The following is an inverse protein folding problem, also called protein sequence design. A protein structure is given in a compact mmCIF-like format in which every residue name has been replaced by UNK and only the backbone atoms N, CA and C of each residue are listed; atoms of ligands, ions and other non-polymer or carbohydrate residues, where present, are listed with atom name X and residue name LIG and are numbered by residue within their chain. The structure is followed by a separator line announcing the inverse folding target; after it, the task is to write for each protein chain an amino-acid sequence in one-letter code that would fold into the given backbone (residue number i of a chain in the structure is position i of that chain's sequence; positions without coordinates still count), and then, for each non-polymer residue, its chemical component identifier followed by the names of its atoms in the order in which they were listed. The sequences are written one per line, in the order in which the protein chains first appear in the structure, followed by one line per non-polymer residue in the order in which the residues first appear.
data_IF_205731427739
#
_entry.id   IF_205731427739
#
_cell.length_a   1.000
_cell.length_b   1.000
_cell.length_c   1.000
_cell.angle_alpha   90.00
_cell.angle_beta   90.00
_cell.angle_gamma   90.00
#
_symmetry.space_group_name_H-M   'P 1'
#
loop_
_entity.id
_entity.type
_entity.pdbx_description
1 polymer ?
#
# COMPACT_ATOMS: atom_id res chain seq x y z
N UNK A 1 -3.72 -3.70 49.06
CA UNK A 1 -3.07 -2.12 49.30
C UNK A 1 -3.33 -1.65 47.89
N UNK A 2 -4.38 -0.82 47.72
CA UNK A 2 -4.57 -0.04 46.14
C UNK A 2 -3.68 0.59 45.77
N UNK A 3 -2.85 0.99 44.70
CA UNK A 3 -2.02 1.59 44.47
C UNK A 3 -1.39 3.21 44.97
N UNK A 4 -2.61 3.36 45.41
CA UNK A 4 -3.11 5.26 45.63
C UNK A 4 -2.49 5.55 47.11
N UNK A 5 -2.58 3.90 47.79
CA UNK A 5 -2.20 3.67 49.00
C UNK A 5 -0.68 3.27 49.18
N UNK A 6 -0.27 2.66 48.45
CA UNK A 6 1.11 2.74 48.40
C UNK A 6 2.72 4.11 47.90
N UNK A 7 1.48 4.32 47.04
CA UNK A 7 2.22 6.17 46.82
C UNK A 7 1.97 6.93 47.96
N UNK A 8 1.36 6.76 48.49
CA UNK A 8 0.85 8.02 49.59
C UNK A 8 1.44 7.47 50.80
N UNK A 9 2.04 5.79 50.76
CA UNK A 9 2.91 5.24 51.86
C UNK A 9 4.47 5.58 51.16
N UNK A 10 4.72 5.51 50.07
CA UNK A 10 6.05 6.02 50.15
C UNK A 10 6.34 7.44 49.77
N UNK A 11 5.72 7.96 49.91
CA UNK A 11 5.72 9.59 49.75
C UNK A 11 5.87 9.95 51.46
N UNK A 12 5.31 9.37 52.30
CA UNK A 12 5.48 9.35 53.87
C UNK A 12 6.64 8.90 54.63
N UNK A 13 7.05 8.07 53.53
CA UNK A 13 8.65 7.35 54.30
C UNK A 13 9.24 7.83 53.91
N UNK A 14 9.11 8.37 52.16
CA UNK A 14 10.07 9.36 51.69
C UNK A 14 10.75 11.19 52.30
N UNK A 15 9.28 11.44 53.10
CA UNK A 15 9.85 12.51 54.00
C UNK A 15 10.17 12.24 55.46
N UNK A 16 9.99 10.43 55.90
CA UNK A 16 10.18 10.42 56.96
C UNK A 16 11.89 9.96 57.22
N UNK A 17 12.69 9.38 56.08
CA UNK A 17 14.11 9.36 55.52
C UNK A 17 14.74 10.43 55.29
N UNK A 18 14.29 11.72 54.70
CA UNK A 18 14.51 12.81 54.78
C UNK A 18 14.72 13.73 56.18
N UNK A 19 13.69 13.32 56.80
CA UNK A 19 13.92 13.59 58.61
C UNK A 19 14.98 13.28 59.01
N UNK A 20 15.04 11.77 59.07
CA UNK A 20 16.64 11.02 59.73
C UNK A 20 17.33 11.39 58.98
N UNK A 21 17.80 11.68 58.21
CA UNK A 21 18.82 11.93 57.60
C UNK A 21 19.53 13.69 57.68
N UNK A 22 18.45 14.69 58.24
CA UNK A 22 18.31 15.32 58.38
C UNK A 22 19.17 15.20 59.92
N UNK A 23 18.41 14.70 60.74
CA UNK A 23 18.91 14.47 62.37
C UNK A 23 19.79 13.48 62.67
N UNK A 24 20.10 12.40 61.57
CA UNK A 24 21.85 11.79 61.36
C UNK A 24 22.74 13.43 61.64
N UNK A 25 22.71 14.42 60.49
CA UNK A 25 23.73 15.29 60.01
C UNK A 25 23.93 15.65 61.51
N UNK A 26 22.49 16.44 62.10
CA UNK A 26 22.38 17.02 63.68
C UNK A 26 23.83 16.20 64.73
N UNK A 27 23.23 15.07 64.60
CA UNK A 27 23.97 14.20 65.68
C UNK A 27 25.45 13.92 65.64
N UNK A 28 25.78 13.57 64.44
CA UNK A 28 27.50 13.67 64.29
C UNK A 28 27.98 14.81 64.73
N UNK A 29 27.35 15.84 65.38
CA UNK A 29 28.10 17.21 65.94
C UNK A 29 28.02 17.61 67.40
N UNK A 30 27.23 16.60 67.97
CA UNK A 30 27.03 16.59 69.04
C UNK A 30 27.49 15.42 69.96
N UNK A 31 27.78 14.00 69.16
CA UNK A 31 28.69 13.13 69.82
C UNK A 31 27.75 12.35 70.37
N UNK A 32 26.83 11.68 70.86
CA UNK A 32 25.94 10.88 71.20
C UNK A 32 26.26 9.32 70.66
N UNK A 33 27.13 8.70 70.77
CA UNK A 33 27.31 7.64 70.23
C UNK A 33 25.63 6.67 70.30
N UNK A 34 25.24 6.58 71.54
CA UNK A 34 24.28 5.54 71.43
C UNK A 34 22.43 5.92 70.33
N UNK A 35 22.64 7.13 70.70
CA UNK A 35 21.50 7.92 69.89
C UNK A 35 21.79 7.53 68.35
N UNK A 36 23.13 8.10 67.66
CA UNK A 36 23.76 7.38 66.46
C UNK A 36 23.49 6.30 65.99
N UNK A 37 23.51 5.62 66.63
CA UNK A 37 23.38 3.55 66.15
C UNK A 37 22.17 3.45 66.18
N UNK A 38 20.95 3.97 67.05
CA UNK A 38 19.50 3.89 66.88
C UNK A 38 19.38 4.86 65.58
N UNK A 39 19.26 5.93 65.60
CA UNK A 39 19.44 6.52 64.49
C UNK A 39 19.41 6.15 62.93
N UNK A 40 21.17 5.80 62.58
CA UNK A 40 21.50 4.99 61.38
C UNK A 40 20.98 3.28 61.15
N UNK A 41 20.45 2.42 62.62
CA UNK A 41 19.62 1.72 62.23
C UNK A 41 18.25 1.67 61.48
N UNK A 42 17.34 2.58 61.73
CA UNK A 42 16.07 3.64 61.36
C UNK A 42 16.54 3.58 60.10
N UNK A 43 17.38 4.06 59.85
CA UNK A 43 17.60 4.83 58.32
C UNK A 43 17.71 3.78 57.32
N UNK A 44 18.41 3.30 57.83
CA UNK A 44 18.66 1.70 56.96
C UNK A 44 17.54 1.03 56.64
N UNK A 45 16.70 1.05 57.69
CA UNK A 45 15.48 0.06 57.90
C UNK A 45 14.43 1.26 56.99
N UNK A 46 14.58 2.59 56.77
CA UNK A 46 13.16 3.08 56.27
C UNK A 46 13.97 3.11 54.78
N UNK A 47 15.22 3.09 54.57
CA UNK A 47 15.72 2.84 53.22
C UNK A 47 15.18 2.01 52.30
N UNK A 48 15.55 1.05 53.08
CA UNK A 48 15.20 -0.75 52.17
C UNK A 48 13.31 -0.52 52.44
N UNK A 49 12.64 -0.20 52.96
CA UNK A 49 11.33 -0.11 53.26
C UNK A 49 10.90 1.15 51.73
N UNK A 50 11.47 2.04 51.57
CA UNK A 50 11.31 2.89 50.11
C UNK A 50 11.65 2.07 48.99
N UNK A 51 13.24 1.49 48.87
CA UNK A 51 12.87 0.11 48.28
C UNK A 51 12.12 -0.43 47.73
N UNK A 52 11.34 -1.21 48.75
CA UNK A 52 10.44 -1.86 48.07
C UNK A 52 9.18 -1.69 47.92
N UNK A 53 8.97 -0.49 48.07
CA UNK A 53 7.57 0.38 48.00
C UNK A 53 7.91 0.94 46.63
N UNK A 54 9.07 1.16 46.11
CA UNK A 54 9.36 1.50 44.85
C UNK A 54 8.87 0.54 44.19
N UNK A 55 9.56 -0.33 44.12
CA UNK A 55 9.72 -2.26 43.21
C UNK A 55 8.17 -2.59 43.19
N UNK A 56 7.16 -2.19 44.32
CA UNK A 56 5.95 -2.49 44.25
C UNK A 56 5.11 -1.71 43.88
N UNK A 57 5.47 -0.24 43.17
CA UNK A 57 5.36 1.03 42.54
C UNK A 57 5.04 0.52 40.94
N UNK A 58 6.50 0.55 40.98
CA UNK A 58 6.70 -0.28 39.17
C UNK A 58 6.44 -1.60 38.89
N UNK A 59 6.17 -2.63 39.67
CA UNK A 59 5.19 -3.96 39.53
C UNK A 59 3.63 -3.59 39.10
N UNK A 60 3.23 -2.33 40.14
CA UNK A 60 1.99 -2.18 39.61
C UNK A 60 1.77 -1.55 38.91
N UNK A 61 2.59 -0.46 38.24
CA UNK A 61 2.48 -0.07 37.36
C UNK A 61 2.51 -0.90 35.87
N UNK A 62 3.09 -1.96 35.61
CA UNK A 62 3.52 -2.76 34.92
C UNK A 62 2.16 -3.98 34.59
N UNK A 63 1.41 -4.06 35.79
CA UNK A 63 0.31 -4.73 35.60
C UNK A 63 -0.57 -4.08 35.25
N UNK A 64 -0.70 -2.30 35.57
CA UNK A 64 -1.61 -1.72 34.75
C UNK A 64 -1.66 -1.79 33.38
N UNK A 65 -0.45 -1.33 33.07
CA UNK A 65 -0.08 -1.63 31.65
C UNK A 65 -0.70 -2.95 30.50
N UNK A 66 -0.08 -4.36 31.80
CA UNK A 66 -0.55 -4.99 30.68
C UNK A 66 -2.11 -5.92 30.84
N UNK A 67 -3.06 -5.25 32.00
CA UNK A 67 -4.37 -5.20 31.91
C UNK A 67 -4.93 -3.98 30.67
N UNK A 68 -4.69 -2.85 30.70
CA UNK A 68 -5.09 -2.28 29.78
C UNK A 68 -4.89 -2.92 28.06
N UNK A 69 -3.55 -3.44 28.16
CA UNK A 69 -3.23 -4.15 27.13
C UNK A 69 -4.09 -5.50 26.43
N UNK A 70 -4.36 -6.27 28.02
CA UNK A 70 -5.46 -7.15 27.70
C UNK A 70 -6.73 -6.80 27.31
N UNK A 71 -7.36 -5.38 27.95
CA UNK A 71 -8.56 -5.13 27.59
C UNK A 71 -9.14 -5.06 26.04
N UNK A 72 -7.78 -4.15 25.60
CA UNK A 72 -7.45 -4.10 24.01
C UNK A 72 -7.55 -5.68 22.98
N UNK A 73 -6.95 -6.27 23.89
CA UNK A 73 -6.98 -7.62 23.07
C UNK A 73 -8.22 -8.44 22.96
N UNK A 74 -9.14 -7.89 23.38
CA UNK A 74 -10.53 -8.86 23.69
C UNK A 74 -11.64 -7.92 22.42
N UNK A 75 -11.14 -6.89 22.28
CA UNK A 75 -12.13 -6.12 21.14
C UNK A 75 -11.59 -6.00 19.45
N UNK A 76 -12.74 -6.68 19.09
CA UNK A 76 -13.20 -7.30 17.82
C UNK A 76 -12.73 -6.09 17.13
N UNK A 77 -11.81 -6.13 15.99
CA UNK A 77 -11.21 -5.14 14.79
C UNK A 77 -12.92 -4.80 14.14
N UNK A 78 -13.05 -3.27 14.02
CA UNK A 78 -14.01 -2.93 13.18
C UNK A 78 -14.24 -3.49 11.55
N UNK A 79 -15.01 -3.94 11.57
CA UNK A 79 -15.49 -3.75 10.05
C UNK A 79 -15.23 -3.31 8.91
N UNK A 80 -13.62 -3.32 7.72
CA UNK A 80 -13.64 -2.85 6.89
C UNK A 80 -13.43 -2.61 5.89
N UNK A 81 -14.41 -2.53 4.78
CA UNK A 81 -14.08 -2.75 3.52
C UNK A 81 -13.38 -2.13 2.80
N UNK A 82 -11.92 -2.98 2.01
CA UNK A 82 -11.47 -1.75 1.36
C UNK A 82 -11.28 -2.60 -0.62
N UNK A 83 -11.06 -1.31 -1.27
CA UNK A 83 -11.22 -1.79 -2.67
C UNK A 83 -9.36 -1.10 -3.19
N UNK A 84 -8.57 -2.27 -3.91
CA UNK A 84 -7.70 -1.86 -3.90
C UNK A 84 -8.00 -1.69 -5.94
N UNK A 85 -7.24 -0.67 -6.33
CA UNK A 85 -7.40 -0.70 -8.07
C UNK A 85 -5.69 -0.22 -8.63
N UNK A 86 -4.88 -1.15 -9.23
CA UNK A 86 -3.69 -0.82 -9.52
C UNK A 86 -4.26 -0.50 -10.97
N UNK A 87 -3.42 0.64 -11.52
CA UNK A 87 -3.30 1.04 -13.06
C UNK A 87 -1.96 0.71 -13.28
N UNK A 88 -2.03 -0.09 -14.23
CA UNK A 88 -0.13 -0.66 -15.24
C UNK A 88 -0.23 -0.23 -16.76
N UNK A 89 1.01 0.45 -16.00
CA UNK A 89 1.32 1.23 -17.81
C UNK A 89 2.54 0.25 -18.32
N UNK A 90 2.84 0.21 -19.65
CA UNK A 90 3.97 -0.42 -20.16
C UNK A 90 4.03 -0.11 -21.42
N UNK A 91 5.70 0.27 -21.68
CA UNK A 91 6.27 0.28 -22.83
C UNK A 91 6.85 -0.76 -23.54
N UNK A 92 6.43 -1.23 -24.98
CA UNK A 92 7.58 -2.04 -25.37
C UNK A 92 8.19 -1.70 -26.71
N UNK A 93 9.05 -1.50 -26.62
CA UNK A 93 9.98 -1.32 -28.52
C UNK A 93 11.04 -2.22 -28.83
N UNK A 94 10.85 -2.36 -29.74
CA UNK A 94 11.81 -3.59 -30.63
C UNK A 94 12.04 -4.74 -29.71
N UNK A 95 10.88 -5.41 -29.62
CA UNK A 95 10.33 -6.54 -28.41
C UNK A 95 11.13 -6.55 -27.17
N UNK A 96 11.57 -5.04 -26.61
CA UNK A 96 11.99 -5.04 -25.05
C UNK A 96 10.83 -4.50 -24.31
N UNK A 97 10.71 -4.40 -23.14
CA UNK A 97 10.08 -4.08 -22.28
C UNK A 97 10.91 -2.67 -21.67
N UNK A 98 10.99 -1.51 -21.97
CA UNK A 98 11.20 0.00 -22.32
C UNK A 98 10.98 0.62 -20.82
N UNK A 99 9.58 0.54 -20.50
CA UNK A 99 9.26 1.33 -19.54
C UNK A 99 8.13 0.33 -18.57
N UNK A 100 7.94 0.30 -17.09
CA UNK A 100 6.85 -0.28 -16.98
C UNK A 100 6.92 0.78 -15.69
N UNK A 101 5.26 1.02 -15.01
CA UNK A 101 5.03 1.50 -14.50
C UNK A 101 3.47 0.71 -13.69
N UNK A 102 3.71 0.62 -12.26
CA UNK A 102 2.13 0.58 -11.82
C UNK A 102 2.31 1.00 -10.53
N UNK A 103 0.83 1.57 -10.53
CA UNK A 103 0.28 2.91 -9.21
C UNK A 103 -1.03 2.42 -8.86
N UNK A 104 -1.08 2.02 -7.74
CA UNK A 104 -2.44 1.20 -6.98
C UNK A 104 -2.58 2.63 -6.08
N UNK A 105 -4.18 2.27 -5.88
CA UNK A 105 -5.16 3.61 -5.51
C UNK A 105 -5.80 2.92 -4.70
N UNK A 106 -5.92 3.10 -3.19
CA UNK A 106 -6.40 2.81 -1.78
C UNK A 106 -7.66 2.97 -1.94
N UNK A 107 -8.83 2.37 -1.13
CA UNK A 107 -10.29 3.42 -0.96
C UNK A 107 -10.73 2.33 0.75
N UNK A 108 -11.17 2.24 0.92
CA UNK A 108 -12.07 1.85 2.34
C UNK A 108 -13.40 2.32 2.68
N UNK A 109 -14.34 1.84 2.98
CA UNK A 109 -15.90 2.07 3.33
C UNK A 109 -16.24 1.56 4.52
N UNK A 110 -17.00 2.10 5.03
CA UNK A 110 -18.24 1.33 6.12
C UNK A 110 -17.51 1.22 6.96
N UNK A 111 -16.38 2.11 7.54
CA UNK A 111 -15.72 1.97 8.67
C UNK A 111 -16.06 2.49 9.79
N UNK A 112 -16.64 1.86 10.22
CA UNK A 112 -17.29 1.83 11.96
C UNK A 112 -16.45 1.41 13.05
N UNK A 113 -15.83 2.55 13.52
CA UNK A 113 -15.11 2.06 14.79
C UNK A 113 -15.26 3.13 15.95
N UNK A 114 -15.10 2.92 17.16
CA UNK A 114 -15.20 3.68 18.32
C UNK A 114 -13.81 4.81 18.06
N UNK A 115 -13.96 5.68 17.88
CA UNK A 115 -12.59 6.70 17.80
C UNK A 115 -12.39 7.64 19.38
N UNK A 116 -13.21 7.12 19.80
CA UNK A 116 -13.09 7.82 21.63
C UNK A 116 -12.05 6.68 22.27
N UNK A 117 -12.27 5.59 22.05
CA UNK A 117 -12.30 4.37 22.81
C UNK A 117 -10.39 3.86 22.18
N UNK A 118 -10.44 3.97 20.88
CA UNK A 118 -9.17 3.32 20.18
C UNK A 118 -8.59 4.24 19.15
N UNK A 119 -7.20 4.23 19.19
CA UNK A 119 -6.62 4.16 17.74
C UNK A 119 -6.74 3.12 16.48
N UNK A 120 -6.87 3.79 15.12
CA UNK A 120 -6.79 2.92 14.10
C UNK A 120 -5.67 2.73 13.29
N UNK A 121 -5.14 1.83 12.71
CA UNK A 121 -3.62 1.51 12.30
C UNK A 121 -3.99 1.03 11.03
N UNK A 122 -3.28 1.43 9.84
CA UNK A 122 -3.06 0.74 8.55
C UNK A 122 -1.39 0.59 8.52
N UNK A 123 -1.18 -0.60 7.72
CA UNK A 123 0.08 -0.68 6.88
C UNK A 123 0.17 -1.18 5.85
N UNK A 124 0.92 -0.71 4.91
CA UNK A 124 1.18 -1.18 3.20
C UNK A 124 2.54 -1.45 3.10
N UNK A 125 2.01 -3.19 2.88
CA UNK A 125 3.32 -3.76 2.77
C UNK A 125 3.43 -3.97 1.13
N UNK A 126 4.83 -4.49 0.72
CA UNK A 126 5.47 -5.10 -0.78
C UNK A 126 5.51 -3.76 -1.38
N UNK A 127 4.83 -2.82 -0.54
CA UNK A 127 5.23 -1.42 -1.94
C UNK A 127 6.51 -0.53 -1.53
N UNK A 128 6.94 0.19 -2.79
CA UNK A 128 8.48 1.07 -2.93
C UNK A 128 8.22 2.81 -2.14
N UNK A 129 6.83 2.86 -2.56
CA UNK A 129 6.58 4.52 -2.33
C UNK A 129 4.97 4.39 -1.99
N UNK A 130 4.67 5.44 -0.83
CA UNK A 130 3.42 5.33 -0.61
C UNK A 130 2.93 6.48 -0.11
N UNK A 131 2.20 7.42 -1.37
CA UNK A 131 1.59 9.32 -1.08
C UNK A 131 0.14 8.65 -0.31
N UNK A 132 0.20 9.27 1.31
CA UNK A 132 -1.20 9.28 2.00
C UNK A 132 -1.87 10.19 1.52
N UNK A 133 -3.11 10.19 2.03
CA UNK A 133 -4.15 11.47 1.95
C UNK A 133 -3.77 12.10 3.36
N UNK A 134 -3.11 12.82 3.45
CA UNK A 134 -2.86 13.85 5.18
C UNK A 134 -4.09 13.90 5.86
N UNK A 135 -4.89 14.25 5.25
CA UNK A 135 -6.36 14.52 6.07
C UNK A 135 -7.01 13.37 6.78
N UNK A 136 -6.95 12.23 5.92
CA UNK A 136 -7.20 11.18 6.13
C UNK A 136 -6.41 10.42 6.97
N UNK A 137 -4.91 10.16 6.89
CA UNK A 137 -4.45 9.19 7.53
C UNK A 137 -3.37 10.15 7.79
N UNK A 138 -2.56 9.52 9.69
CA UNK A 138 -1.42 10.18 10.14
C UNK A 138 -0.11 9.58 9.81
N UNK A 139 0.98 9.94 9.21
CA UNK A 139 2.46 9.09 9.53
C UNK A 139 2.63 8.72 11.32
N UNK A 140 2.80 7.16 11.37
CA UNK A 140 3.51 6.71 12.55
C UNK A 140 5.05 6.19 12.37
N UNK A 141 5.23 5.48 11.20
CA UNK A 141 6.01 4.89 10.52
C UNK A 141 6.48 5.20 9.23
N UNK A 142 6.99 5.64 8.98
CA UNK A 142 7.53 5.91 7.80
C UNK A 142 8.21 4.80 6.58
N UNK A 143 8.70 3.98 7.36
CA UNK A 143 9.73 3.13 7.25
C UNK A 143 9.17 1.88 6.75
N UNK A 144 8.60 1.51 7.80
CA UNK A 144 7.30 0.84 7.71
C UNK A 144 6.41 0.86 7.50
N UNK A 145 6.14 1.91 6.61
CA UNK A 145 4.71 2.49 6.35
C UNK A 145 3.10 2.49 6.85
N UNK A 146 3.64 2.67 8.03
CA UNK A 146 2.65 2.52 9.19
C UNK A 146 1.90 3.83 9.54
N UNK A 147 0.50 3.90 9.47
CA UNK A 147 -0.17 5.14 9.14
C UNK A 147 -1.33 5.01 10.19
N UNK A 148 -1.91 6.00 11.11
CA UNK A 148 -2.89 6.00 11.60
C UNK A 148 -4.21 7.01 11.24
N UNK A 149 -5.35 6.36 11.10
CA UNK A 149 -6.54 7.25 10.79
C UNK A 149 -6.83 8.12 11.88
N UNK A 150 -7.16 9.32 11.08
CA UNK A 150 -7.66 10.65 11.33
C UNK A 150 -8.93 10.71 12.38
N UNK A 151 -8.70 10.56 13.87
CA UNK A 151 -10.12 10.68 14.71
C UNK A 151 -11.15 12.08 14.38
N UNK A 152 -10.61 12.69 13.48
CA UNK A 152 -11.45 13.96 13.68
C UNK A 152 -12.46 13.49 12.66
N UNK A 153 -12.16 13.10 11.58
CA UNK A 153 -12.95 12.82 10.62
C UNK A 153 -14.21 11.84 10.32
N UNK A 154 -14.98 11.89 9.68
CA UNK A 154 -16.30 10.95 9.70
C UNK A 154 -15.75 10.15 8.91
N UNK A 155 -16.04 8.56 9.11
CA UNK A 155 -15.70 7.42 8.31
C UNK A 155 -16.35 6.43 8.00
N UNK A 156 -17.99 6.53 8.19
CA UNK A 156 -18.90 6.53 7.74
C UNK A 156 -19.68 6.02 6.18
N UNK A 157 -18.80 7.21 5.45
CA UNK A 157 -19.43 6.79 4.04
C UNK A 157 -18.06 6.52 2.99
N UNK A 158 -18.30 5.67 1.94
CA UNK A 158 -16.74 5.11 1.15
C UNK A 158 -15.77 6.08 0.80
N UNK A 159 -14.82 6.16 1.12
CA UNK A 159 -13.55 7.09 1.09
C UNK A 159 -12.65 6.60 -0.26
N UNK A 160 -12.71 7.29 -1.25
CA UNK A 160 -11.47 7.00 -2.42
C UNK A 160 -10.05 7.98 -2.04
N UNK A 161 -9.00 7.64 -2.43
CA UNK A 161 -7.62 8.30 -2.63
C UNK A 161 -7.62 8.50 -0.83
N UNK A 162 -7.57 7.46 -0.25
CA UNK A 162 -6.80 6.86 0.96
C UNK A 162 -5.70 7.10 0.85
N UNK A 163 -4.70 6.04 -0.06
CA UNK A 163 -3.23 6.53 -0.42
C UNK A 163 -3.23 5.82 -1.80
N UNK A 164 -2.00 6.22 -2.27
CA UNK A 164 -1.60 6.17 -3.85
C UNK A 164 -0.13 5.38 -3.28
N UNK A 165 -0.14 4.26 -3.72
CA UNK A 165 1.18 3.83 -3.85
C UNK A 165 2.04 3.36 -5.67
N UNK A 166 3.39 2.93 -4.95
CA UNK A 166 4.11 2.46 -6.40
C UNK A 166 4.70 1.67 -6.06
N UNK A 167 4.90 0.25 -7.21
CA UNK A 167 6.11 -0.35 -7.32
C UNK A 167 6.76 -0.22 -8.44
N UNK A 168 8.04 -0.22 -8.34
CA UNK A 168 9.25 0.18 -9.33
C UNK A 168 10.17 -0.79 -9.52
N UNK A 169 10.19 -2.16 -8.44
CA UNK A 169 11.37 -3.00 -8.62
C UNK A 169 11.12 -4.57 -8.82
N UNK A 170 10.33 -4.86 -9.76
CA UNK A 170 10.58 -5.99 -10.70
C UNK A 170 9.90 -6.32 -12.31
N UNK A 171 11.44 -5.91 -12.89
CA UNK A 171 10.99 -5.49 -14.16
C UNK A 171 10.76 -6.94 -15.40
N UNK A 172 10.74 -8.04 -14.85
CA UNK A 172 10.16 -9.28 -15.11
C UNK A 172 9.10 -9.65 -14.74
N UNK A 173 8.87 -9.50 -13.47
CA UNK A 173 7.17 -9.97 -12.99
C UNK A 173 5.80 -9.18 -13.10
N UNK A 174 6.10 -7.84 -13.92
CA UNK A 174 5.26 -7.05 -14.21
C UNK A 174 4.08 -7.15 -15.17
N UNK A 175 4.63 -7.44 -16.23
CA UNK A 175 4.22 -7.27 -17.71
C UNK A 175 3.70 -8.33 -17.92
N UNK A 176 2.07 -8.64 -17.95
CA UNK A 176 1.89 -10.01 -18.03
C UNK A 176 1.52 -10.18 -19.71
N UNK A 177 1.77 -9.45 -20.43
CA UNK A 177 1.75 -9.63 -22.30
C UNK A 177 2.71 -8.85 -22.98
N UNK A 178 3.97 -9.98 -23.77
CA UNK A 178 4.57 -8.90 -24.42
C UNK A 178 4.02 -9.10 -25.72
N UNK A 179 3.83 -7.99 -26.52
CA UNK A 179 3.96 -7.41 -27.99
C UNK A 179 4.58 -6.96 -28.80
N UNK A 180 4.72 -8.27 -29.59
CA UNK A 180 5.96 -7.82 -30.79
C UNK A 180 5.06 -7.46 -31.96
N UNK A 181 4.82 -6.42 -32.32
CA UNK A 181 4.46 -5.81 -33.60
C UNK A 181 5.19 -6.01 -35.06
N UNK A 182 5.39 -6.39 -35.41
CA UNK A 182 6.04 -6.49 -37.07
C UNK A 182 5.00 -5.68 -38.07
N UNK A 183 5.62 -4.66 -39.01
CA UNK A 183 5.17 -4.05 -39.98
C UNK A 183 5.67 -4.12 -41.46
N UNK A 184 4.98 -4.39 -42.22
CA UNK A 184 5.33 -4.30 -43.77
C UNK A 184 4.71 -3.53 -44.11
N UNK A 185 5.28 -1.96 -44.83
CA UNK A 185 5.15 -1.36 -45.54
C UNK A 185 5.14 -1.61 -47.46
N UNK A 186 3.86 -1.57 -48.04
CA UNK A 186 4.17 -1.57 -48.97
C UNK A 186 3.34 -0.38 -50.40
N UNK A 187 3.41 0.01 -51.52
CA UNK A 187 3.13 0.81 -52.11
C UNK A 187 1.77 1.34 -51.87
N UNK A 188 0.70 0.37 -51.70
CA UNK A 188 -0.74 0.54 -51.42
C UNK A 188 -1.38 0.00 -50.45
N UNK A 189 -0.61 -1.18 -49.81
CA UNK A 189 -1.10 -1.87 -49.11
C UNK A 189 0.15 -1.88 -47.68
N UNK A 190 -0.79 -1.66 -46.23
CA UNK A 190 0.01 -2.14 -45.14
C UNK A 190 -0.14 -3.50 -44.28
N UNK A 191 0.48 -4.16 -44.30
CA UNK A 191 0.47 -5.70 -43.59
C UNK A 191 1.17 -5.51 -42.57
N UNK A 192 0.30 -6.20 -41.08
CA UNK A 192 0.90 -6.43 -39.96
C UNK A 192 0.60 -7.76 -39.25
N UNK A 193 1.81 -8.10 -38.92
CA UNK A 193 1.27 -9.25 -37.67
C UNK A 193 1.86 -9.17 -36.26
N UNK A 194 0.92 -8.91 -35.49
CA UNK A 194 1.02 -8.92 -33.72
C UNK A 194 1.09 -10.16 -33.18
N UNK A 195 2.43 -10.58 -32.27
CA UNK A 195 2.54 -11.74 -31.49
C UNK A 195 2.30 -11.13 -30.18
N UNK A 196 0.56 -11.89 -29.60
CA UNK A 196 0.87 -11.56 -27.91
C UNK A 196 1.65 -12.82 -27.33
N UNK A 197 2.22 -12.81 -26.61
CA UNK A 197 3.12 -13.69 -25.95
C UNK A 197 2.33 -13.52 -24.01
N UNK A 198 1.37 -14.46 -23.71
CA UNK A 198 1.09 -14.20 -22.45
C UNK A 198 2.78 -14.39 -20.75
N UNK A 199 3.21 -13.45 -20.38
CA UNK A 199 3.77 -13.62 -19.38
C UNK A 199 3.89 -14.37 -18.28
N UNK A 200 2.67 -13.74 -17.26
CA UNK A 200 2.17 -14.56 -16.66
C UNK A 200 0.80 -14.67 -16.91
N UNK A 201 0.13 -15.42 -15.76
CA UNK A 201 -1.25 -16.08 -15.86
C UNK A 201 -1.99 -14.78 -15.29
N UNK A 202 -3.05 -14.42 -15.74
CA UNK A 202 -3.82 -13.39 -15.61
C UNK A 202 -5.32 -13.45 -16.16
N UNK A 203 -6.44 -13.48 -14.75
CA UNK A 203 -7.52 -13.72 -15.36
C UNK A 203 -8.27 -12.44 -15.74
N UNK A 204 -8.20 -12.10 -16.59
CA UNK A 204 -8.41 -10.88 -17.40
C UNK A 204 -10.24 -11.03 -17.64
N UNK A 205 -10.77 -10.17 -16.85
CA UNK A 205 -12.49 -10.12 -17.45
C UNK A 205 -12.72 -9.33 -18.74
N UNK A 206 -11.56 -8.26 -19.31
CA UNK A 206 -11.59 -7.71 -20.52
C UNK A 206 -9.76 -7.72 -20.88
N UNK A 207 -10.49 -7.88 -22.56
CA UNK A 207 -9.04 -8.14 -22.73
C UNK A 207 -9.46 -7.43 -24.14
N UNK A 208 -8.34 -6.43 -24.90
CA UNK A 208 -8.42 -6.11 -25.87
C UNK A 208 -7.60 -5.64 -26.85
N UNK A 209 -7.22 -5.73 -27.65
CA UNK A 209 -6.27 -5.21 -28.54
C UNK A 209 -6.52 -4.09 -29.61
N UNK A 210 -5.87 -2.64 -29.94
CA UNK A 210 -6.34 -1.60 -30.50
C UNK A 210 -5.38 -1.00 -31.44
N UNK A 211 -5.71 -1.02 -32.70
CA UNK A 211 -4.39 -0.52 -33.26
C UNK A 211 -5.07 0.66 -34.37
N UNK A 212 -5.12 1.86 -34.25
CA UNK A 212 -5.02 3.13 -35.10
C UNK A 212 -4.46 3.39 -36.55
N UNK A 213 -5.42 2.77 -37.40
CA UNK A 213 -4.46 2.70 -38.74
C UNK A 213 -5.39 3.83 -39.86
N UNK A 214 -6.18 4.45 -39.31
CA UNK A 214 -6.85 6.16 -40.38
C UNK A 214 -8.21 5.47 -40.98
N UNK A 215 -8.75 6.57 -40.69
CA UNK A 215 -9.92 6.69 -41.39
C UNK A 215 -10.46 5.95 -43.18
N UNK A 216 -9.30 6.46 -43.58
CA UNK A 216 -9.10 6.51 -44.95
C UNK A 216 -8.60 4.99 -45.15
N UNK A 217 -8.63 3.58 -44.23
CA UNK A 217 -8.02 1.97 -44.41
C UNK A 217 -9.40 1.90 -44.97
N UNK A 218 -9.01 1.29 -46.32
CA UNK A 218 -9.87 0.40 -47.12
C UNK A 218 -9.60 -1.04 -47.49
N UNK A 219 -10.56 -2.11 -47.72
CA UNK A 219 -10.37 -3.73 -47.59
C UNK A 219 -9.42 -4.12 -46.47
N UNK A 220 -9.96 -3.80 -45.52
CA UNK A 220 -9.75 -4.42 -43.98
C UNK A 220 -9.61 -5.91 -43.62
N UNK A 221 -8.63 -6.71 -43.97
CA UNK A 221 -8.85 -7.88 -43.30
C UNK A 221 -8.03 -8.17 -42.09
N UNK A 222 -8.71 -9.03 -41.72
CA UNK A 222 -8.09 -9.58 -40.03
C UNK A 222 -8.11 -10.86 -40.26
N UNK A 223 -6.95 -11.37 -39.42
CA UNK A 223 -7.45 -12.92 -38.85
C UNK A 223 -6.56 -13.06 -37.23
N UNK A 224 -7.70 -13.40 -36.10
CA UNK A 224 -9.34 -13.26 -36.08
C UNK A 224 -9.49 -12.22 -36.38
N UNK A 225 -10.65 -12.02 -36.99
CA UNK A 225 -11.64 -10.99 -37.41
C UNK A 225 -11.72 -9.96 -35.94
N UNK A 226 -11.13 -8.88 -36.53
CA UNK A 226 -11.31 -7.64 -35.84
C UNK A 226 -12.49 -6.80 -36.10
N UNK A 227 -12.95 -5.81 -35.21
CA UNK A 227 -13.97 -4.84 -35.57
C UNK A 227 -13.17 -3.49 -36.05
N UNK A 228 -13.49 -3.36 -36.94
CA UNK A 228 -13.06 -1.69 -37.67
C UNK A 228 -13.81 -0.95 -37.54
N UNK A 229 -13.60 0.52 -36.76
CA UNK A 229 -14.22 1.77 -36.59
C UNK A 229 -14.05 2.82 -37.54
N UNK A 230 -14.57 3.23 -38.43
CA UNK A 230 -14.50 3.90 -39.05
C UNK A 230 -14.49 5.43 -38.72
N UNK A 231 -15.08 5.73 -38.05
CA UNK A 231 -15.56 7.15 -37.14
C UNK A 231 -14.21 7.08 -36.63
N UNK A 232 -13.51 6.59 -35.91
CA UNK A 232 -12.35 6.82 -35.18
C UNK A 232 -11.10 6.23 -35.71
N UNK A 233 -10.99 5.08 -37.36
CA UNK A 233 -9.87 5.15 -37.46
C UNK A 233 -9.56 3.83 -36.97
N UNK A 234 -9.60 3.17 -36.30
CA UNK A 234 -9.35 2.28 -35.01
C UNK A 234 -9.67 0.67 -35.49
N UNK A 235 -8.65 -0.07 -36.11
CA UNK A 235 -9.34 -1.64 -35.31
C UNK A 235 -8.95 -2.37 -33.83
N UNK A 236 -9.93 -3.27 -34.10
CA UNK A 236 -10.14 -3.47 -32.34
C UNK A 236 -10.17 -5.45 -32.30
N UNK A 237 -9.92 -6.18 -31.58
CA UNK A 237 -9.97 -7.60 -31.25
C UNK A 237 -10.71 -7.72 -29.91
N UNK A 238 -11.19 -8.21 -29.23
CA UNK A 238 -12.00 -8.83 -28.00
C UNK A 238 -11.51 -10.12 -27.86
N UNK A 239 -10.64 -10.07 -26.70
CA UNK A 239 -9.55 -11.46 -26.70
C UNK A 239 -10.84 -12.22 -25.50
N UNK A 240 -11.31 -13.06 -25.26
CA UNK A 240 -11.56 -13.65 -24.12
C UNK A 240 -10.85 -13.92 -22.88
N UNK A 241 -9.49 -14.62 -22.78
CA UNK A 241 -8.28 -14.78 -22.40
C UNK A 241 -7.02 -15.13 -23.10
N UNK A 242 -5.69 -14.80 -22.71
CA UNK A 242 -4.75 -14.92 -23.17
C UNK A 242 -4.21 -15.83 -22.40
N UNK A 243 -3.79 -17.33 -22.68
CA UNK A 243 -3.32 -18.33 -22.31
C UNK A 243 -2.26 -19.16 -22.85
N UNK A 244 -2.07 -18.72 -23.99
CA UNK A 244 -0.79 -19.61 -25.29
C UNK A 244 -0.86 -17.86 -25.81
N UNK A 245 0.35 -18.42 -26.68
CA UNK A 245 0.71 -17.13 -27.34
C UNK A 245 -0.26 -17.15 -28.72
N UNK A 246 -0.81 -15.38 -29.05
CA UNK A 246 -1.76 -15.56 -29.70
C UNK A 246 -0.94 -14.51 -31.17
N UNK A 247 -1.54 -14.87 -32.36
CA UNK A 247 -1.11 -13.66 -33.29
C UNK A 247 -2.44 -13.39 -34.23
N UNK A 248 -2.38 -12.16 -34.28
CA UNK A 248 -2.50 -11.21 -34.82
C UNK A 248 -2.63 -10.70 -36.03
N UNK A 249 -3.19 -10.96 -37.03
CA UNK A 249 -2.73 -10.70 -38.60
C UNK A 249 -3.78 -9.75 -39.13
N UNK A 250 -3.62 -8.54 -39.38
CA UNK A 250 -4.16 -7.53 -40.16
C UNK A 250 -3.38 -7.31 -42.16
N UNK A 251 -4.35 -7.00 -42.79
CA UNK A 251 -4.06 -6.04 -44.14
C UNK A 251 -5.16 -4.89 -43.98
N UNK A 252 -4.49 -3.96 -44.97
CA UNK A 252 -5.54 -2.80 -44.86
C UNK A 252 -4.98 -2.20 -46.01
N UNK A 253 -5.47 -1.28 -47.01
CA UNK A 253 -5.22 -0.21 -47.98
C UNK A 253 -5.62 1.03 -47.69
N UNK A 254 -4.99 1.74 -48.19
CA UNK A 254 -5.41 3.54 -47.94
C UNK A 254 -6.16 4.44 -49.13
N UNK A 255 -7.16 4.74 -48.67
CA UNK A 255 -7.93 5.25 -49.95
C UNK A 255 -7.30 6.43 -50.56
N UNK A 256 -6.98 6.53 -51.57
CA UNK A 256 -5.82 7.54 -52.02
C UNK A 256 -5.03 7.52 -52.27
N UNK A 257 -3.96 6.54 -52.97
CA UNK A 257 -2.55 6.38 -52.98
C UNK A 257 -2.89 6.53 -54.78
N UNK A 258 -3.35 7.14 -55.27
CA UNK A 258 -3.18 7.09 -56.36
C UNK A 258 -2.65 8.03 -57.22
N UNK A 259 -1.52 8.08 -57.60
CA UNK A 259 -0.56 8.31 -58.73
C UNK A 259 -0.05 9.69 -58.70
N UNK A 260 0.52 9.98 -56.95
CA UNK A 260 1.35 10.95 -57.25
C UNK A 260 2.68 10.63 -56.49
N UNK A 261 3.29 9.84 -57.07
CA UNK A 261 4.86 9.96 -56.29
C UNK A 261 5.59 11.54 -56.25
N UNK A 262 5.31 11.57 -54.95
CA UNK A 262 5.87 12.64 -54.60
C UNK A 262 6.03 12.55 -52.87
N UNK A 263 7.23 12.57 -52.80
CA UNK A 263 7.85 12.88 -51.06
C UNK A 263 7.76 11.39 -50.43
N UNK A 264 8.09 10.40 -50.27
CA UNK A 264 8.64 9.78 -48.95
C UNK A 264 8.68 10.34 -47.73
N UNK A 265 7.33 10.58 -46.96
CA UNK A 265 7.25 10.68 -46.03
C UNK A 265 7.37 9.71 -45.55
N UNK A 266 8.74 9.36 -44.29
CA UNK A 266 8.58 7.67 -43.54
C UNK A 266 7.53 7.90 -42.76
N UNK A 267 6.43 6.16 -43.43
CA UNK A 267 5.01 5.99 -42.73
C UNK A 267 5.79 5.39 -41.33
N UNK A 268 5.25 6.07 -40.27
CA UNK A 268 5.46 5.87 -38.66
C UNK A 268 4.70 4.65 -38.48
N UNK A 269 5.60 3.49 -38.23
CA UNK A 269 4.23 2.18 -37.41
C UNK A 269 3.33 2.89 -36.77
N UNK A 270 2.11 2.51 -36.57
CA UNK A 270 0.97 2.83 -36.02
C UNK A 270 1.49 1.72 -34.28
N UNK A 271 1.65 2.69 -33.15
CA UNK A 271 1.10 1.68 -31.69
C UNK A 271 0.53 0.81 -31.71
N UNK A 272 0.81 -0.56 -31.27
CA UNK A 272 -0.49 -1.35 -30.65
C UNK A 272 -0.80 -0.91 -29.37
N UNK A 273 -2.08 -0.94 -28.94
CA UNK A 273 -2.39 -0.88 -27.33
C UNK A 273 -3.17 -1.89 -27.32
N UNK A 274 -2.75 -2.51 -25.78
CA UNK A 274 -3.52 -3.03 -25.19
C UNK A 274 -4.46 -2.48 -23.98
N UNK A 275 -5.65 -2.80 -24.09
CA UNK A 275 -6.51 -2.72 -23.00
C UNK A 275 -7.14 -3.70 -22.27
N UNK A 276 -6.70 -3.71 -20.87
CA UNK A 276 -7.29 -4.79 -19.88
C UNK A 276 -7.90 -4.52 -19.07
N UNK A 277 -8.61 -5.50 -18.18
CA UNK A 277 -8.93 -5.26 -16.65
C UNK A 277 -8.81 -6.90 -15.91
N UNK A 278 -8.31 -6.78 -15.07
CA UNK A 278 -8.06 -7.83 -14.53
C UNK A 278 -8.93 -8.42 -12.33
N UNK A 279 -9.31 -8.98 -12.12
CA UNK A 279 -9.96 -9.46 -10.73
C UNK A 279 -8.69 -9.64 -9.48
N UNK A 280 -7.52 -9.49 -10.29
CA UNK A 280 -6.05 -9.61 -9.29
C UNK A 280 -5.41 -8.32 -9.12
N UNK A 281 -4.65 -8.04 -8.29
CA UNK A 281 -3.47 -7.78 -8.44
C UNK A 281 -2.48 -8.43 -9.19
N UNK A 282 -1.34 -7.46 -10.17
CA UNK A 282 -0.78 -7.71 -10.92
C UNK A 282 1.31 -7.70 -9.34
N UNK A 283 0.53 -6.99 -8.62
CA UNK A 283 1.64 -6.91 -7.27
C UNK A 283 1.31 -7.87 -6.10
N UNK A 284 2.20 -7.82 -5.04
CA UNK A 284 1.80 -8.89 -3.79
C UNK A 284 1.57 -7.22 -2.76
N UNK A 285 1.14 -6.35 -3.44
CA UNK A 285 1.04 -5.42 -2.30
C UNK A 285 -0.51 -5.70 -1.11
N UNK A 286 -0.17 -6.07 -0.11
CA UNK A 286 -0.98 -6.38 1.12
C UNK A 286 -1.02 -4.70 2.15
N UNK A 287 -2.35 -4.78 2.65
CA UNK A 287 -2.73 -3.83 3.84
C UNK A 287 -3.30 -4.61 4.78
N UNK A 288 -2.54 -3.71 5.84
CA UNK A 288 -2.98 -4.44 6.86
C UNK A 288 -3.69 -3.37 7.99
N UNK A 289 -4.50 -4.13 8.97
CA UNK A 289 -5.06 -3.00 9.92
C UNK A 289 -5.17 -3.62 11.41
N UNK A 290 -5.69 -2.60 12.43
CA UNK A 290 -5.55 -3.27 13.81
C UNK A 290 -5.47 -1.90 14.66
N UNK A 291 -5.75 -2.35 15.94
CA UNK A 291 -5.72 -1.38 16.89
C UNK A 291 -4.30 -1.19 17.32
N UNK A 292 -2.93 -1.35 17.23
CA UNK A 292 -1.92 -1.19 17.03
C UNK A 292 -1.24 -1.66 16.07
N UNK A 293 0.40 -0.97 16.07
CA UNK A 293 1.00 -1.29 14.56
C UNK A 293 1.94 -2.51 14.80
N UNK A 294 1.96 -3.23 16.39
CA UNK A 294 2.48 -4.51 15.91
C UNK A 294 1.74 -5.38 16.14
N UNK A 295 0.35 -5.19 15.93
CA UNK A 295 -1.02 -6.74 15.79
C UNK A 295 -1.68 -5.89 14.97
N UNK A 296 -1.31 -6.08 14.14
CA UNK A 296 -2.16 -5.82 12.91
C UNK A 296 -2.48 -7.33 11.96
N UNK A 297 -3.97 -7.15 11.25
CA UNK A 297 -4.25 -8.14 10.18
C UNK A 297 -5.05 -8.20 8.92
N UNK A 298 -4.85 -8.66 7.92
CA UNK A 298 -4.85 -8.19 6.88
C UNK A 298 -6.35 -7.86 6.62
N UNK A 299 -6.32 -6.79 5.70
CA UNK A 299 -7.55 -6.04 5.65
C UNK A 299 -8.25 -7.10 4.35
N UNK A 300 -9.43 -6.98 4.19
CA UNK A 300 -10.50 -7.78 3.46
C UNK A 300 -10.11 -6.83 2.02
N UNK A 301 -9.69 -7.16 1.02
CA UNK A 301 -9.74 -5.98 -0.24
C UNK A 301 -10.58 -6.84 -1.43
N UNK A 302 -11.30 -5.95 -1.78
CA UNK A 302 -11.91 -6.10 -3.51
C UNK A 302 -10.97 -5.77 -4.47
N UNK A 303 -10.11 -6.38 -5.31
CA UNK A 303 -9.35 -6.06 -6.17
C UNK A 303 -9.22 -5.70 -7.52
N UNK A 304 -8.69 -5.51 -8.15
CA UNK A 304 -8.51 -4.96 -9.80
C UNK A 304 -7.37 -4.43 -10.24
N UNK A 305 -7.16 -5.09 -11.66
CA UNK A 305 -6.07 -4.35 -11.92
C UNK A 305 -6.31 -4.00 -13.75
N UNK A 306 -6.10 -2.43 -13.92
CA UNK A 306 -6.42 -2.35 -15.26
C UNK A 306 -5.29 -1.47 -16.00
N UNK A 307 -5.16 -1.70 -17.21
CA UNK A 307 -4.20 -1.18 -18.31
C UNK A 307 -4.39 0.51 -18.34
N UNK A 308 -3.18 1.02 -18.12
CA UNK A 308 -3.23 2.68 -17.91
C UNK A 308 -2.72 2.54 -19.83
N UNK A 309 -1.30 3.24 -19.56
CA UNK A 309 -0.22 3.40 -21.11
C UNK A 309 -0.31 2.14 -21.09
N UNK A 310 -0.44 1.05 -21.81
CA UNK A 310 0.03 -0.09 -22.41
C UNK A 310 0.12 -0.03 -23.78
N UNK A 311 1.14 0.02 -24.31
CA UNK A 311 1.57 0.26 -25.74
C UNK A 311 3.13 -0.86 -26.29
N UNK A 312 3.11 -0.59 -27.48
CA UNK A 312 4.06 -1.59 -28.36
C UNK A 312 3.98 -0.67 -29.75
N UNK A 313 5.63 -0.13 -30.02
CA UNK A 313 6.09 0.11 -31.21
C UNK A 313 7.06 -0.24 -31.95
#
# INVERSE_FOLDING_TARGET
MSARVVMDLAEIVSNYVQSLERFDKDLQTDGNANLESVVSQELDRSKQLLAQLQVQQQQQHEREIERLQKATENVPLPEINGDIVETMSCVISDDNITDVSLVGEVAISNTNWNREASDLYMKFNNVNCVKINEDLLEVVDLVENVYRLNRGRDWGNGISGLAKYTVTNMPQVQCPILVTPVWQFREDETISMINLRPLISVNYTLLKVCIKIGKDADEILSKPTGYYNQTDGTIQWDLPSLDEDLVLIMRYKKSGAGTHAGVSSRVKPPHVRIDFTASQLLTQVNVEYGYSPDKLTGLPLNVMTISGNYKAE
#
